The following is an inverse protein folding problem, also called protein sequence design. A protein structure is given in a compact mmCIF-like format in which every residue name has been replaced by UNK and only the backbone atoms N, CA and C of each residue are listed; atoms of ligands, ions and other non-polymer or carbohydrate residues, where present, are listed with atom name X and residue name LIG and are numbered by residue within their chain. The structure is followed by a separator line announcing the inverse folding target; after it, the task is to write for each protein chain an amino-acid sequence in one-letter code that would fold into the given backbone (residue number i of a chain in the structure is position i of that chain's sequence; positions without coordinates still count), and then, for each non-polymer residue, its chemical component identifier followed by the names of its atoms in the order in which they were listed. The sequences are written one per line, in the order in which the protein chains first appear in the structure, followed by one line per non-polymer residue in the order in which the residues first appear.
data_IF_661524399996
#
_entry.id   IF_661524399996
#
_cell.length_a   1.000
_cell.length_b   1.000
_cell.length_c   1.000
_cell.angle_alpha   90.00
_cell.angle_beta   90.00
_cell.angle_gamma   90.00
#
_symmetry.space_group_name_H-M   'P 1'
#
loop_
_entity.id
_entity.type
_entity.pdbx_description
1 polymer ?
#
# COMPACT_ATOMS: atom_id res chain seq x y z
N UNK A 1 -9.94 -40.88 22.40
CA UNK A 1 -10.39 -40.69 22.26
C UNK A 1 -10.38 -40.36 22.50
N UNK A 2 -10.12 -39.93 22.24
CA UNK A 2 -10.51 -39.67 21.98
C UNK A 2 -10.93 -38.89 21.89
N UNK A 3 -10.84 -38.53 22.74
CA UNK A 3 -10.80 -37.94 21.69
C UNK A 3 -10.53 -37.38 22.10
N UNK A 4 -10.26 -36.62 22.44
CA UNK A 4 -10.14 -36.30 22.04
C UNK A 4 -9.69 -36.31 21.66
N UNK A 5 -9.51 -35.86 21.26
CA UNK A 5 -9.32 -35.58 21.53
C UNK A 5 -9.00 -35.65 20.92
N UNK A 6 -9.01 -35.41 21.01
CA UNK A 6 -9.16 -34.89 20.27
C UNK A 6 -9.32 -33.85 20.42
N UNK A 7 -8.67 -34.04 20.78
CA UNK A 7 -9.13 -33.00 20.42
C UNK A 7 -8.28 -32.30 19.98
N UNK A 8 -8.04 -32.34 20.37
CA UNK A 8 -7.73 -31.84 20.06
C UNK A 8 -6.88 -31.72 18.94
N UNK A 9 -6.86 -31.86 18.74
CA UNK A 9 -6.61 -31.34 18.14
C UNK A 9 -6.62 -30.59 17.68
N UNK A 10 -7.00 -29.80 17.89
CA UNK A 10 -6.96 -29.08 17.47
C UNK A 10 -6.85 -28.44 17.86
N UNK A 11 -6.37 -28.31 17.69
CA UNK A 11 -6.24 -27.46 17.96
C UNK A 11 -5.59 -26.75 17.27
N UNK A 12 -5.01 -26.79 17.73
CA UNK A 12 -4.63 -26.22 17.26
C UNK A 12 -4.64 -25.79 16.85
N UNK A 13 -5.12 -25.14 16.46
CA UNK A 13 -5.28 -25.33 16.08
C UNK A 13 -4.88 -24.47 15.71
N UNK A 14 -4.86 -24.45 15.99
CA UNK A 14 -4.64 -23.57 16.19
C UNK A 14 -4.60 -22.95 16.17
N UNK A 15 -4.55 -22.53 16.01
CA UNK A 15 -3.74 -21.86 16.01
C UNK A 15 -3.01 -22.16 15.54
N UNK A 16 -2.90 -22.28 15.24
CA UNK A 16 -2.36 -21.95 14.53
C UNK A 16 -1.85 -21.07 13.73
N UNK A 17 -2.29 -20.90 13.68
CA UNK A 17 -2.03 -20.71 13.62
C UNK A 17 -2.23 -20.11 13.61
N UNK A 18 -1.69 -19.79 13.64
CA UNK A 18 -2.37 -19.35 13.72
C UNK A 18 -1.10 -18.09 13.40
N UNK A 19 -0.84 -18.27 13.87
CA UNK A 19 -0.39 -18.09 13.11
C UNK A 19 -0.17 -17.16 12.58
N UNK A 20 -0.29 -17.35 12.29
CA UNK A 20 0.07 -16.93 11.66
C UNK A 20 -0.17 -16.18 11.67
N UNK A 21 -0.12 -16.59 11.10
CA UNK A 21 -0.73 -15.10 10.58
C UNK A 21 -0.76 -13.95 11.26
N UNK A 22 -1.15 -14.27 11.46
CA UNK A 22 -1.21 -13.22 12.34
C UNK A 22 -0.26 -12.09 11.56
N UNK A 23 0.51 -12.28 10.98
CA UNK A 23 1.47 -10.91 10.04
C UNK A 23 0.42 -10.70 9.65
N UNK A 24 0.04 -11.34 8.99
CA UNK A 24 -1.31 -10.46 7.38
C UNK A 24 -2.00 -9.44 8.48
N UNK A 25 -2.97 -9.57 9.54
CA UNK A 25 -3.18 -9.04 10.29
C UNK A 25 -2.78 -7.60 10.45
N UNK A 26 -1.46 -7.59 10.89
CA UNK A 26 -0.91 -6.64 11.57
C UNK A 26 -0.50 -5.47 9.75
N UNK A 27 -0.54 -6.06 8.97
CA UNK A 27 -0.10 -5.38 8.34
C UNK A 27 -1.63 -4.57 7.46
N UNK A 28 -2.64 -4.97 7.92
CA UNK A 28 -3.35 -4.28 7.79
C UNK A 28 -3.95 -3.49 8.60
N UNK A 29 -3.77 -3.80 9.68
CA UNK A 29 -3.57 -2.46 10.99
C UNK A 29 -2.80 -1.08 10.98
N UNK A 30 -1.70 -1.52 9.94
CA UNK A 30 -0.67 -0.34 9.10
C UNK A 30 -1.23 0.05 7.69
N UNK A 31 -2.59 0.26 7.22
CA UNK A 31 -2.83 0.43 6.07
C UNK A 31 -3.90 1.77 6.10
N UNK A 32 -3.44 2.96 6.08
CA UNK A 32 -4.57 3.86 6.62
C UNK A 32 -5.14 3.94 4.87
N UNK A 33 -6.24 3.90 5.44
CA UNK A 33 -7.51 3.63 4.67
C UNK A 33 -7.98 5.09 3.75
N UNK A 34 -7.15 6.07 4.02
CA UNK A 34 -7.34 7.29 3.53
C UNK A 34 -6.74 7.39 2.23
N UNK A 35 -5.72 6.62 2.16
CA UNK A 35 -4.84 5.93 0.56
C UNK A 35 -5.17 5.23 -0.27
N UNK A 36 -6.15 4.54 0.19
CA UNK A 36 -6.41 3.94 -0.72
C UNK A 36 -6.98 4.37 -2.07
N UNK A 37 -6.63 3.63 -3.12
CA UNK A 37 -7.45 3.97 -4.77
C UNK A 37 -6.16 4.60 -5.36
N UNK A 38 -6.82 4.97 -6.32
CA UNK A 38 -5.74 5.49 -7.53
C UNK A 38 -5.81 7.35 -7.23
N UNK A 39 -4.37 7.81 -7.50
CA UNK A 39 -3.78 8.90 -7.22
C UNK A 39 -3.22 9.62 -8.04
N UNK A 40 -3.14 10.44 -8.92
CA UNK A 40 -2.69 11.03 -10.11
C UNK A 40 -1.92 12.89 -10.07
N UNK A 41 -0.59 12.56 -10.42
CA UNK A 41 0.01 13.66 -9.73
C UNK A 41 -0.70 14.73 -10.31
N UNK A 42 -0.35 16.11 -9.42
CA UNK A 42 -1.31 17.45 -9.57
C UNK A 42 -0.23 18.45 -10.52
N UNK A 43 -0.47 18.20 -11.67
CA UNK A 43 0.69 19.18 -12.69
C UNK A 43 -0.29 19.53 -13.74
N UNK A 44 -0.23 20.27 -14.70
CA UNK A 44 -0.38 20.53 -15.84
C UNK A 44 0.48 19.57 -17.10
N UNK A 45 1.37 18.78 -16.90
CA UNK A 45 1.59 17.88 -17.39
C UNK A 45 0.87 16.70 -18.53
N UNK A 46 1.13 16.68 -19.59
CA UNK A 46 0.58 15.17 -19.94
C UNK A 46 0.57 14.16 -19.58
N UNK A 47 2.25 13.96 -19.20
CA UNK A 47 2.78 12.55 -18.20
C UNK A 47 3.29 12.93 -17.41
N UNK A 48 2.30 12.44 -16.51
CA UNK A 48 1.83 12.33 -14.70
C UNK A 48 2.43 11.27 -14.29
N UNK A 49 3.04 11.54 -13.07
CA UNK A 49 2.90 10.24 -11.96
C UNK A 49 1.82 9.64 -11.29
N UNK A 50 1.69 8.32 -11.49
CA UNK A 50 0.59 7.74 -10.50
C UNK A 50 0.57 6.72 -9.64
N UNK A 51 -0.01 6.89 -8.55
CA UNK A 51 0.07 5.99 -7.29
C UNK A 51 -1.31 4.94 -6.75
N UNK A 52 -1.21 3.90 -6.88
CA UNK A 52 -2.29 3.16 -6.44
C UNK A 52 -1.94 2.19 -4.86
N UNK A 53 -2.92 2.10 -4.59
CA UNK A 53 -2.99 1.58 -2.63
C UNK A 53 -3.75 0.71 -2.39
N UNK A 54 -3.65 -0.40 -2.48
CA UNK A 54 -5.10 -1.37 -2.24
C UNK A 54 -5.46 -1.80 -0.54
N UNK A 55 -6.27 -2.46 -0.66
CA UNK A 55 -6.09 -2.95 1.28
C UNK A 55 -5.44 -4.16 1.45
N UNK A 56 -4.82 -5.07 0.75
CA UNK A 56 -4.17 -6.16 0.86
C UNK A 56 -2.52 -5.52 0.79
N UNK A 57 -1.93 -4.45 0.80
CA UNK A 57 -0.43 -3.56 1.05
C UNK A 57 -0.27 -3.74 0.03
N UNK A 58 -0.61 -3.60 -1.60
CA UNK A 58 0.05 -3.60 -2.59
C UNK A 58 -0.05 -2.30 -3.18
N UNK A 59 1.16 -1.64 -3.61
CA UNK A 59 1.25 -0.52 -4.41
C UNK A 59 1.75 -0.54 -5.18
N UNK A 60 1.67 0.90 -6.37
CA UNK A 60 1.90 0.76 -7.49
C UNK A 60 2.41 2.04 -8.05
N UNK A 61 3.65 2.37 -8.66
CA UNK A 61 3.77 3.62 -8.94
C UNK A 61 4.20 3.67 -10.98
N UNK A 62 3.60 4.20 -11.35
CA UNK A 62 3.86 4.03 -12.91
C UNK A 62 3.67 5.75 -13.47
N UNK A 63 4.34 5.81 -14.87
CA UNK A 63 3.44 7.55 -15.29
C UNK A 63 2.67 6.94 -16.28
N UNK A 64 1.58 7.88 -16.00
CA UNK A 64 0.70 8.07 -17.55
C UNK A 64 0.43 9.25 -18.02
N UNK A 65 -0.03 8.45 -19.67
CA UNK A 65 -0.12 9.82 -20.42
C UNK A 65 -1.40 10.33 -20.46
N UNK A 66 -2.07 11.15 -19.83
CA UNK A 66 -3.67 11.74 -19.41
C UNK A 66 -4.40 12.20 -20.77
N UNK A 67 -3.75 12.34 -21.98
CA UNK A 67 -4.38 12.26 -22.78
C UNK A 67 -5.03 11.72 -23.44
N UNK A 68 -3.78 10.07 -23.78
CA UNK A 68 -3.60 9.02 -24.52
C UNK A 68 -4.18 8.10 -23.65
N UNK A 69 -4.47 7.92 -22.19
CA UNK A 69 -4.48 6.95 -21.28
C UNK A 69 -3.62 5.87 -21.56
N UNK A 70 -2.50 6.35 -21.64
CA UNK A 70 -1.53 4.66 -22.04
C UNK A 70 -0.66 4.96 -20.92
N UNK A 71 -0.28 3.59 -20.25
CA UNK A 71 0.80 3.90 -19.23
C UNK A 71 2.26 4.42 -19.78
N UNK A 72 3.09 4.78 -19.24
CA UNK A 72 4.15 5.35 -20.44
C UNK A 72 5.41 4.78 -18.87
N UNK A 73 6.36 4.05 -19.75
CA UNK A 73 7.82 4.45 -18.58
C UNK A 73 7.10 2.43 -18.22
N UNK A 74 8.27 2.59 -16.64
CA UNK A 74 8.10 1.22 -16.24
C UNK A 74 6.94 1.35 -15.52
N UNK A 75 6.23 0.43 -15.15
CA UNK A 75 5.37 0.03 -13.92
C UNK A 75 5.98 -0.84 -12.63
N UNK A 76 5.84 -0.20 -11.85
CA UNK A 76 6.40 -0.37 -10.45
C UNK A 76 6.02 -1.17 -9.57
N UNK A 77 5.83 -2.26 -9.12
CA UNK A 77 4.59 -2.79 -8.41
C UNK A 77 5.60 -2.87 -6.58
N UNK A 78 5.03 -2.25 -5.40
CA UNK A 78 5.64 -2.04 -4.11
C UNK A 78 4.66 -3.04 -3.35
N UNK A 79 4.99 -2.65 -2.19
CA UNK A 79 4.17 -3.01 -0.85
C UNK A 79 3.69 -1.70 0.06
N UNK A 80 3.14 -1.48 0.85
CA UNK A 80 2.72 -0.37 1.36
C UNK A 80 2.37 -0.39 2.71
N UNK A 81 2.76 0.24 3.34
CA UNK A 81 2.08 0.55 4.93
C UNK A 81 2.26 2.00 5.68
N UNK A 82 2.03 2.53 6.32
CA UNK A 82 2.03 3.55 7.13
C UNK A 82 2.14 3.48 8.91
N UNK A 83 3.52 3.82 9.06
CA UNK A 83 3.57 4.20 10.45
C UNK A 83 3.56 5.58 10.76
N UNK A 84 2.59 5.94 11.61
CA UNK A 84 2.62 7.56 12.16
C UNK A 84 1.73 8.10 10.79
N UNK A 85 2.20 9.24 10.65
CA UNK A 85 2.52 9.99 9.47
C UNK A 85 3.22 10.14 8.26
N UNK A 86 4.38 9.00 8.24
CA UNK A 86 5.11 8.01 6.97
C UNK A 86 4.48 7.10 6.36
N UNK A 87 4.75 7.55 5.10
CA UNK A 87 4.29 5.61 4.26
C UNK A 87 5.63 5.53 3.80
N UNK A 88 5.55 4.19 4.30
CA UNK A 88 6.55 3.35 3.67
C UNK A 88 6.20 2.61 2.84
N UNK A 89 7.04 2.49 1.17
CA UNK A 89 7.14 1.48 -0.15
C UNK A 89 8.03 1.08 -0.12
N UNK A 90 7.40 -0.17 -0.32
CA UNK A 90 8.94 -1.14 -0.37
C UNK A 90 8.87 -1.90 -1.46
N UNK A 91 10.32 -1.81 -2.68
CA UNK A 91 10.57 -2.19 -3.83
C UNK A 91 10.75 -3.56 -3.44
N UNK A 92 11.19 -4.35 -4.61
CA UNK A 92 11.64 -5.67 -4.61
C UNK A 92 13.56 -5.62 -4.75
N UNK A 93 13.73 -4.41 -5.73
CA UNK A 93 15.02 -3.84 -6.03
C UNK A 93 15.59 -2.77 -5.78
N UNK A 94 14.79 -2.17 -5.12
CA UNK A 94 15.24 -0.74 -5.38
C UNK A 94 15.19 -0.67 -3.39
N UNK A 95 14.43 -1.06 -2.81
CA UNK A 95 14.58 -0.86 -1.05
C UNK A 95 13.51 -0.21 -0.49
N UNK A 96 13.37 0.53 -0.02
CA UNK A 96 12.41 1.27 0.97
C UNK A 96 12.12 2.71 0.63
N UNK A 97 11.14 3.06 0.29
CA UNK A 97 11.16 4.36 -0.11
C UNK A 97 10.02 4.94 1.24
N UNK A 98 10.29 5.92 1.90
CA UNK A 98 9.80 6.26 3.55
C UNK A 98 9.48 8.33 2.87
N UNK A 99 8.06 8.23 2.88
CA UNK A 99 7.31 9.88 2.77
C UNK A 99 7.02 10.23 3.98
N UNK A 100 6.90 11.23 4.52
CA UNK A 100 6.18 11.87 5.16
C UNK A 100 4.49 12.34 4.26
N UNK A 101 3.34 11.67 4.92
CA UNK A 101 2.29 12.15 4.02
C UNK A 101 1.18 12.69 4.48
N UNK A 102 0.33 13.52 3.91
CA UNK A 102 -0.81 14.17 4.43
C UNK A 102 -1.57 13.97 3.21
N UNK A 103 -3.62 13.55 3.89
CA UNK A 103 -4.20 13.52 2.90
C UNK A 103 -5.31 14.51 3.54
N UNK A 104 -5.67 15.07 2.94
CA UNK A 104 -6.56 16.00 2.79
C UNK A 104 -7.97 16.54 1.70
N UNK A 105 -9.05 15.73 2.40
CA UNK A 105 -9.79 15.89 1.35
C UNK A 105 -9.85 14.83 -0.10
N UNK A 106 -9.41 15.10 -1.32
CA UNK A 106 -8.62 14.32 -2.42
C UNK A 106 -7.02 14.61 -2.87
N UNK A 107 -6.49 15.36 -1.90
CA UNK A 107 -5.20 15.85 -1.78
C UNK A 107 -4.40 14.79 -1.29
N UNK A 108 -3.47 14.44 -1.94
CA UNK A 108 -2.48 13.17 -0.93
C UNK A 108 -1.29 13.95 -1.11
N UNK A 109 0.08 14.89 -0.21
CA UNK A 109 0.68 15.32 -0.30
C UNK A 109 2.09 14.38 0.31
N UNK A 110 2.89 13.66 -0.75
CA UNK A 110 4.09 13.34 -0.19
C UNK A 110 5.71 14.09 -0.06
N UNK A 111 6.21 14.09 1.01
CA UNK A 111 7.28 14.93 0.90
C UNK A 111 8.34 13.66 1.50
N UNK A 112 9.68 13.83 0.52
CA UNK A 112 10.74 13.10 0.96
C UNK A 112 11.76 14.01 0.72
N UNK A 113 11.43 15.44 1.03
CA UNK A 113 12.61 16.32 0.76
C UNK A 113 12.06 17.40 0.06
N UNK A 114 11.17 17.13 -1.17
CA UNK A 114 10.40 17.57 -1.80
C UNK A 114 8.99 17.87 -1.94
N UNK A 115 8.23 18.52 -1.33
CA UNK A 115 6.55 17.92 -1.31
C UNK A 115 6.04 17.70 -3.13
N UNK A 116 5.69 16.81 -2.67
CA UNK A 116 4.46 16.49 -4.76
C UNK A 116 3.54 16.19 -3.98
N UNK A 117 2.46 16.99 -4.38
CA UNK A 117 0.73 16.43 -4.59
C UNK A 117 -0.08 15.94 -5.62
N UNK A 118 -0.56 14.94 -4.95
CA UNK A 118 -1.43 13.97 -6.37
C UNK A 118 -3.25 14.39 -5.75
N UNK A 119 -3.59 13.65 -6.95
CA UNK A 119 -5.55 13.88 -6.78
C UNK A 119 -6.20 13.21 -6.95
N UNK A 120 -7.10 12.88 -5.77
CA UNK A 120 -7.90 10.95 -5.84
C UNK A 120 -8.48 11.08 -7.46
N UNK A 121 -8.19 9.63 -7.76
CA UNK A 121 -9.55 9.41 -8.93
C UNK A 121 -10.35 8.68 -8.86
#
# INVERSE_FOLDING_TARGET
MSKHFKLLSILCFSFLAMTSCVESNQSNDNLDKDLLGQWLEDTSNDRREALTFDDQGRSAFFYTNVVTGEIEGQYQPMEWYTINNYLHQITQSSGVFVSEYDVTDSILTLDSGTPISFVKQ
#
